data_IF_194845526439
#
_entry.id   IF_194845526439
#
_cell.length_a   1.000
_cell.length_b   1.000
_cell.length_c   1.000
_cell.angle_alpha   90.00
_cell.angle_beta   90.00
_cell.angle_gamma   90.00
#
_symmetry.space_group_name_H-M   'P 1'
#
loop_
_entity.id
_entity.type
_entity.pdbx_description
1 polymer ?
#
# COMPACT_ATOMS: atom_id res chain seq x y z
N UNK A 1 -34.49 -35.55 -1.63
CA UNK A 1 -33.30 -35.49 -0.81
C UNK A 1 -32.68 -34.22 -1.42
N UNK A 2 -32.60 -32.65 -1.33
CA UNK A 2 -31.79 -31.72 -1.64
C UNK A 2 -30.84 -31.51 -1.13
N UNK A 3 -29.49 -31.60 -2.17
CA UNK A 3 -28.09 -31.49 -2.07
C UNK A 3 -27.91 -30.61 -2.26
N UNK A 4 -27.77 -29.73 -1.34
CA UNK A 4 -27.14 -27.88 -1.33
C UNK A 4 -25.10 -28.04 -1.34
N UNK A 5 -25.47 -28.42 -2.57
CA UNK A 5 -23.38 -27.81 -2.70
C UNK A 5 -23.54 -26.79 -2.90
N UNK A 6 -22.57 -26.24 -1.87
CA UNK A 6 -21.39 -25.18 -1.78
C UNK A 6 -20.07 -25.50 -2.42
N UNK A 7 -19.61 -24.83 -3.56
CA UNK A 7 -18.36 -24.80 -3.95
C UNK A 7 -17.51 -23.51 -4.05
N UNK A 8 -16.62 -23.58 -3.36
CA UNK A 8 -15.44 -22.70 -2.86
C UNK A 8 -14.62 -23.28 -3.72
N UNK A 9 -13.83 -22.15 -4.64
CA UNK A 9 -12.77 -22.39 -5.41
C UNK A 9 -12.06 -21.34 -4.90
N UNK A 10 -11.04 -22.12 -4.17
CA UNK A 10 -9.82 -20.88 -3.55
C UNK A 10 -8.61 -20.84 -4.06
N UNK A 11 -8.12 -19.98 -4.84
CA UNK A 11 -6.84 -19.53 -4.80
C UNK A 11 -6.15 -19.88 -5.72
N UNK A 12 -5.45 -19.43 -7.05
CA UNK A 12 -4.08 -19.68 -7.22
C UNK A 12 -3.48 -18.20 -6.80
N UNK A 13 -2.52 -18.01 -6.07
CA UNK A 13 -1.64 -16.96 -5.43
C UNK A 13 -0.37 -17.53 -6.10
N UNK A 14 -0.21 -16.58 -7.11
CA UNK A 14 1.35 -16.37 -7.91
C UNK A 14 2.41 -15.24 -7.20
N UNK A 15 3.09 -15.70 -6.00
CA UNK A 15 3.78 -14.35 -5.42
C UNK A 15 5.28 -14.36 -6.21
N UNK A 16 5.96 -13.30 -6.76
CA UNK A 16 7.16 -13.23 -7.42
C UNK A 16 8.08 -12.40 -6.64
N UNK A 17 8.69 -12.37 -5.56
CA UNK A 17 9.54 -11.82 -5.08
C UNK A 17 11.52 -11.25 -5.39
N UNK A 18 11.60 -10.04 -5.99
CA UNK A 18 12.79 -10.02 -7.18
C UNK A 18 13.15 -9.08 -5.80
N UNK A 19 14.73 -9.79 -5.40
CA UNK A 19 16.26 -8.56 -4.74
C UNK A 19 16.97 -8.43 -5.81
N UNK A 20 17.18 -6.81 -5.81
CA UNK A 20 18.04 -6.01 -6.82
C UNK A 20 18.91 -5.80 -5.70
N UNK A 21 20.32 -6.59 -5.56
CA UNK A 21 21.63 -5.92 -4.84
C UNK A 21 22.42 -5.12 -6.17
N UNK A 22 22.37 -3.86 -6.07
CA UNK A 22 23.12 -3.24 -6.77
C UNK A 22 24.53 -3.07 -5.95
N UNK A 23 25.75 -3.13 -7.00
CA UNK A 23 26.84 -3.37 -6.26
C UNK A 23 27.90 -2.01 -5.70
N UNK A 24 28.74 -2.35 -4.59
CA UNK A 24 29.73 -1.66 -4.02
C UNK A 24 30.59 -1.23 -5.00
N UNK A 25 30.49 0.38 -5.09
CA UNK A 25 31.29 1.03 -5.51
C UNK A 25 32.19 1.43 -4.94
N UNK A 26 33.55 0.90 -4.58
CA UNK A 26 34.64 0.90 -3.83
C UNK A 26 35.80 2.44 -4.67
N UNK A 27 35.56 3.04 -4.31
CA UNK A 27 36.50 4.46 -4.95
C UNK A 27 37.91 4.23 -3.99
N UNK A 28 38.84 3.60 -4.24
CA UNK A 28 39.70 3.59 -3.68
C UNK A 28 40.81 4.51 -4.16
N UNK A 29 40.85 5.97 -3.33
CA UNK A 29 41.89 7.15 -3.21
C UNK A 29 42.83 7.22 -2.08
N UNK A 30 43.66 6.21 -2.24
CA UNK A 30 44.45 6.65 -0.96
C UNK A 30 45.40 8.05 -0.55
N UNK A 31 44.85 8.08 0.41
CA UNK A 31 45.18 9.78 0.90
C UNK A 31 45.00 9.17 2.51
N UNK A 32 46.35 9.28 3.52
CA UNK A 32 46.79 8.99 4.33
C UNK A 32 45.36 9.54 6.00
N UNK A 33 43.91 9.34 5.37
CA UNK A 33 43.25 9.69 6.62
C UNK A 33 42.43 8.52 6.70
N UNK A 34 42.43 7.49 7.84
CA UNK A 34 41.36 6.37 7.98
C UNK A 34 39.94 6.75 7.78
N UNK A 35 39.53 6.89 6.40
CA UNK A 35 37.68 7.32 6.45
C UNK A 35 37.41 6.49 6.55
N UNK A 36 36.56 5.76 7.40
CA UNK A 36 35.67 4.48 7.13
C UNK A 36 35.26 4.52 5.78
N UNK A 37 34.94 3.56 4.58
CA UNK A 37 34.24 3.66 3.57
C UNK A 37 32.89 3.57 3.85
N UNK A 38 32.55 4.52 2.84
CA UNK A 38 30.82 5.55 3.14
C UNK A 38 30.17 3.75 2.25
N UNK A 39 29.54 3.05 2.97
CA UNK A 39 28.79 1.92 1.97
C UNK A 39 27.24 2.95 2.24
N UNK A 40 27.18 3.60 0.92
CA UNK A 40 25.87 3.28 -0.07
C UNK A 40 25.32 2.17 -0.07
N UNK A 41 24.05 2.14 -0.15
CA UNK A 41 23.92 0.77 0.10
C UNK A 41 21.70 1.09 -0.78
N UNK A 42 21.73 0.21 -1.71
CA UNK A 42 20.61 0.13 -2.60
C UNK A 42 20.18 -1.16 -2.35
N UNK A 43 18.38 -1.25 -1.86
CA UNK A 43 17.67 -2.48 -1.76
C UNK A 43 16.40 -2.13 -2.39
N UNK A 44 16.16 -2.80 -3.59
CA UNK A 44 14.51 -2.42 -4.31
C UNK A 44 14.19 -4.42 -4.22
N UNK A 45 13.02 -4.41 -3.10
CA UNK A 45 11.95 -5.46 -2.88
C UNK A 45 10.84 -5.19 -3.52
N UNK A 46 9.82 -6.31 -4.06
CA UNK A 46 8.45 -6.39 -4.58
C UNK A 46 8.29 -7.56 -4.68
N UNK A 47 6.68 -7.82 -4.51
CA UNK A 47 5.65 -8.70 -4.47
C UNK A 47 4.29 -8.22 -5.32
N UNK A 48 4.41 -9.17 -6.78
CA UNK A 48 3.23 -9.20 -7.25
C UNK A 48 2.22 -10.24 -7.36
N UNK A 49 0.82 -10.41 -6.95
CA UNK A 49 -0.24 -11.32 -6.68
C UNK A 49 -1.58 -10.90 -7.51
N UNK A 50 -1.88 -11.53 -7.97
CA UNK A 50 -3.19 -12.00 -8.71
C UNK A 50 -4.35 -13.35 -7.83
N UNK A 51 -5.56 -12.44 -7.49
CA UNK A 51 -6.28 -13.38 -6.68
C UNK A 51 -7.39 -13.54 -7.21
N UNK A 52 -7.92 -14.36 -7.86
CA UNK A 52 -9.09 -15.17 -8.10
C UNK A 52 -9.96 -15.97 -6.99
N UNK A 53 -11.13 -15.57 -6.83
CA UNK A 53 -12.29 -15.82 -5.87
C UNK A 53 -13.78 -16.42 -6.80
N UNK A 54 -14.08 -17.28 -6.53
CA UNK A 54 -15.61 -17.46 -7.31
C UNK A 54 -16.22 -18.34 -6.51
N UNK A 55 -17.57 -17.50 -5.85
CA UNK A 55 -18.71 -18.80 -4.72
C UNK A 55 -19.71 -18.91 -6.05
N UNK A 56 -19.76 -19.93 -6.01
CA UNK A 56 -21.22 -20.58 -6.70
C UNK A 56 -22.49 -20.72 -5.53
N UNK A 57 -23.67 -20.22 -5.37
CA UNK A 57 -24.68 -20.76 -4.43
C UNK A 57 -25.72 -21.53 -5.27
N UNK A 58 -26.38 -22.49 -5.05
CA UNK A 58 -27.39 -22.78 -5.46
C UNK A 58 -28.49 -23.69 -4.59
N UNK A 59 -29.64 -22.98 -4.66
CA UNK A 59 -30.56 -23.24 -3.26
C UNK A 59 -30.18 -23.41 -1.96
N UNK A 60 -29.97 -22.29 -2.01
CA UNK A 60 -29.04 -21.86 -0.46
C UNK A 60 -30.40 -21.30 -0.02
N UNK A 61 -31.07 -21.88 1.62
CA UNK A 61 -31.75 -21.38 2.39
C UNK A 61 -31.78 -19.92 2.88
N UNK A 62 -30.51 -19.96 3.46
CA UNK A 62 -30.43 -18.87 3.92
C UNK A 62 -30.14 -17.53 2.99
N UNK A 63 -30.32 -17.68 1.77
CA UNK A 63 -30.01 -16.37 0.82
C UNK A 63 -28.46 -16.34 0.32
N UNK A 64 -28.43 -15.63 -0.31
CA UNK A 64 -26.87 -15.46 -0.78
C UNK A 64 -26.90 -15.13 -2.58
N UNK A 65 -25.93 -14.49 -3.33
CA UNK A 65 -25.56 -15.23 -4.50
C UNK A 65 -24.15 -15.11 -5.14
N UNK A 66 -24.54 -16.11 -5.59
CA UNK A 66 -22.71 -16.31 -6.69
C UNK A 66 -22.09 -15.15 -7.57
N UNK A 67 -21.41 -15.03 -6.92
CA UNK A 67 -20.26 -14.21 -7.48
C UNK A 67 -18.92 -14.84 -7.73
N UNK A 68 -17.93 -14.05 -8.78
CA UNK A 68 -17.06 -13.95 -9.27
C UNK A 68 -15.95 -12.85 -8.81
N UNK A 69 -14.54 -12.79 -8.04
CA UNK A 69 -14.08 -11.66 -7.95
C UNK A 69 -12.68 -11.96 -8.95
N UNK A 70 -11.67 -10.72 -9.04
CA UNK A 70 -10.57 -10.50 -9.26
C UNK A 70 -9.79 -9.59 -8.51
N UNK A 71 -8.67 -9.66 -8.30
CA UNK A 71 -7.55 -8.92 -7.24
C UNK A 71 -6.09 -9.03 -8.00
N UNK A 72 -5.73 -7.59 -8.42
CA UNK A 72 -4.27 -8.09 -8.83
C UNK A 72 -3.73 -6.65 -7.49
N UNK A 73 -2.63 -7.11 -6.78
CA UNK A 73 -1.53 -6.39 -5.33
C UNK A 73 -0.30 -6.42 -6.42
N UNK A 74 0.46 -5.35 -5.75
CA UNK A 74 1.55 -4.33 -6.23
C UNK A 74 1.94 -4.81 -4.50
N UNK A 75 3.35 -4.56 -4.36
CA UNK A 75 4.07 -4.07 -3.08
C UNK A 75 5.45 -3.51 -3.45
N UNK A 76 5.85 -2.42 -3.40
CA UNK A 76 7.25 -2.23 -3.44
C UNK A 76 7.98 -1.46 -2.32
N UNK A 77 9.37 -1.88 -1.89
CA UNK A 77 9.90 -1.35 -1.09
C UNK A 77 11.30 -1.03 -1.83
N UNK A 78 11.64 0.05 -1.71
CA UNK A 78 13.28 0.76 -1.83
C UNK A 78 13.67 1.29 -0.80
N UNK A 79 14.84 1.08 -0.27
CA UNK A 79 15.24 1.00 0.63
C UNK A 79 17.03 2.07 0.28
N UNK A 80 17.10 2.83 1.12
CA UNK A 80 18.51 3.41 0.80
C UNK A 80 19.02 4.02 2.12
N UNK A 81 20.11 3.39 2.12
CA UNK A 81 21.25 3.04 3.17
C UNK A 81 22.33 4.77 2.92
N UNK A 82 22.76 5.41 3.85
CA UNK A 82 23.35 6.36 3.76
C UNK A 82 24.18 6.06 4.93
N UNK A 83 25.83 6.93 5.58
CA UNK A 83 26.08 7.30 6.78
C UNK A 83 25.42 7.74 7.90
N UNK A 84 24.52 8.45 7.31
CA UNK A 84 23.61 9.25 9.11
C UNK A 84 22.11 8.84 8.58
N UNK A 85 21.88 8.59 7.23
CA UNK A 85 20.50 8.22 6.93
C UNK A 85 19.72 7.10 6.33
N UNK A 86 18.63 6.28 6.46
CA UNK A 86 18.01 5.54 5.65
C UNK A 86 17.05 6.06 5.32
N UNK A 87 16.15 5.50 3.82
CA UNK A 87 15.60 6.61 3.23
C UNK A 87 14.43 4.78 3.14
N UNK A 88 13.53 4.49 3.31
CA UNK A 88 12.55 4.01 3.44
C UNK A 88 11.17 4.69 2.14
N UNK A 89 11.02 3.97 0.80
CA UNK A 89 9.94 4.25 0.18
C UNK A 89 9.20 3.27 -0.17
N UNK A 90 7.55 3.38 0.40
CA UNK A 90 6.68 2.03 0.29
C UNK A 90 5.90 2.17 -1.01
N UNK A 91 5.41 1.86 -1.70
CA UNK A 91 4.43 1.81 -2.93
C UNK A 91 3.63 0.50 -2.64
N UNK A 92 1.71 0.64 -1.99
CA UNK A 92 1.09 -0.55 -2.54
C UNK A 92 0.21 -0.16 -3.46
N UNK A 93 -0.04 -0.90 -4.34
CA UNK A 93 -1.10 -0.82 -5.28
C UNK A 93 -1.89 -1.83 -5.19
N UNK A 94 -3.56 -1.92 -5.40
CA UNK A 94 -4.45 -3.05 -5.60
C UNK A 94 -5.36 -2.35 -6.02
N UNK A 95 -5.89 -3.25 -7.06
CA UNK A 95 -7.08 -2.95 -7.81
C UNK A 95 -7.66 -4.30 -7.96
N UNK A 96 -9.33 -3.71 -7.78
CA UNK A 96 -10.06 -5.50 -7.73
C UNK A 96 -11.41 -4.93 -7.99
N UNK A 97 -12.15 -6.47 -8.96
CA UNK A 97 -13.52 -6.35 -9.67
C UNK A 97 -14.21 -7.37 -8.86
N UNK A 98 -15.11 -7.49 -8.59
CA UNK A 98 -16.11 -8.29 -8.48
C UNK A 98 -17.20 -7.96 -9.56
N UNK A 99 -18.11 -9.61 -9.65
CA UNK A 99 -18.96 -9.51 -10.78
C UNK A 99 -20.29 -10.70 -10.12
N UNK A 100 -21.27 -10.29 -10.18
CA UNK A 100 -22.33 -10.49 -9.40
C UNK A 100 -23.94 -11.37 -10.43
N UNK A 101 -23.95 -12.77 -10.69
CA UNK A 101 -24.16 -13.64 -11.45
C UNK A 101 -25.56 -13.00 -11.65
N UNK A 102 -26.34 -12.61 -10.05
CA UNK A 102 -27.91 -12.47 -10.40
C UNK A 102 -28.12 -11.32 -11.55
N UNK A 103 -27.69 -10.00 -11.16
CA UNK A 103 -27.72 -8.57 -11.71
C UNK A 103 -26.65 -8.72 -13.10
N UNK A 104 -25.85 -9.49 -13.22
CA UNK A 104 -24.55 -9.31 -14.43
C UNK A 104 -24.31 -8.03 -13.96
N UNK A 105 -23.87 -7.35 -12.88
CA UNK A 105 -23.14 -6.20 -12.06
C UNK A 105 -21.58 -6.58 -12.21
N UNK A 106 -21.22 -5.41 -12.35
CA UNK A 106 -19.77 -5.34 -11.83
C UNK A 106 -19.23 -4.68 -11.09
N UNK A 107 -19.15 -4.96 -9.88
CA UNK A 107 -18.20 -3.67 -9.12
C UNK A 107 -17.18 -3.48 -8.83
N UNK A 108 -16.70 -2.49 -8.09
CA UNK A 108 -15.11 -2.15 -7.50
C UNK A 108 -15.17 -2.49 -6.23
N UNK A 109 -14.53 -4.05 -5.67
CA UNK A 109 -14.36 -4.24 -4.49
C UNK A 109 -12.67 -3.64 -4.04
N UNK A 110 -12.16 -3.30 -4.87
CA UNK A 110 -10.47 -2.60 -4.69
C UNK A 110 -9.74 -1.60 -4.96
N UNK A 111 -9.65 -0.40 -4.67
CA UNK A 111 -8.84 0.02 -5.47
C UNK A 111 -8.11 1.57 -4.58
N UNK A 112 -6.87 0.80 -4.55
CA UNK A 112 -5.62 1.30 -3.78
C UNK A 112 -4.83 1.72 -4.14
N UNK A 113 -4.21 3.25 -3.99
CA UNK A 113 -3.00 3.88 -4.24
C UNK A 113 -2.25 4.05 -3.48
N UNK A 114 -1.19 3.67 -2.44
CA UNK A 114 -0.67 4.50 -1.63
C UNK A 114 0.67 4.00 -1.19
N UNK A 115 1.77 5.65 -1.58
CA UNK A 115 3.16 5.93 -1.95
C UNK A 115 3.24 6.30 0.09
N UNK A 116 4.26 5.94 0.45
CA UNK A 116 5.22 6.39 1.96
C UNK A 116 6.64 6.37 1.78
N UNK A 117 6.82 7.56 2.47
CA UNK A 117 8.45 7.80 2.41
C UNK A 117 8.77 7.84 4.26
N UNK A 118 9.52 7.21 4.76
CA UNK A 118 10.01 7.22 5.95
C UNK A 118 11.47 7.78 5.62
N UNK A 119 12.10 8.37 6.67
CA UNK A 119 13.15 9.18 6.73
C UNK A 119 13.87 9.38 7.95
N UNK A 120 14.71 8.45 8.49
CA UNK A 120 15.28 8.13 9.60
C UNK A 120 16.48 8.46 9.45
N UNK A 121 17.33 9.05 10.91
CA UNK A 121 18.63 9.61 11.01
C UNK A 121 19.18 8.55 12.52
N UNK A 122 20.29 7.58 11.46
CA UNK A 122 20.78 6.79 12.42
C UNK A 122 22.49 6.94 13.41
N UNK A 123 22.07 8.54 14.13
CA UNK A 123 23.16 8.85 14.60
C UNK A 123 22.91 8.45 15.99
N UNK A 124 22.77 7.56 16.27
CA UNK A 124 22.18 6.58 17.68
C UNK A 124 22.00 5.12 17.81
N UNK A 125 22.33 4.15 18.55
CA UNK A 125 21.76 2.72 18.30
C UNK A 125 20.55 2.86 18.86
N UNK A 126 20.03 3.38 19.28
CA UNK A 126 18.49 2.80 19.77
C UNK A 126 17.63 3.93 19.69
N UNK A 127 17.81 5.59 19.64
CA UNK A 127 17.18 6.86 19.18
C UNK A 127 17.52 6.94 17.93
N UNK A 128 16.39 7.28 16.87
CA UNK A 128 16.75 8.05 15.56
C UNK A 128 15.47 9.04 15.91
N UNK A 129 16.15 10.22 14.97
CA UNK A 129 14.85 11.15 14.74
C UNK A 129 14.45 10.70 13.14
N UNK A 130 12.79 10.11 12.77
CA UNK A 130 12.39 10.21 12.05
C UNK A 130 11.28 10.75 11.49
N UNK A 131 10.82 10.98 10.19
CA UNK A 131 10.08 11.46 9.35
C UNK A 131 8.91 10.99 8.60
N UNK A 132 8.11 10.52 8.92
CA UNK A 132 7.48 9.87 7.43
C UNK A 132 6.40 11.21 6.86
N UNK A 133 6.42 10.94 5.59
CA UNK A 133 5.11 11.46 4.57
C UNK A 133 4.22 10.29 3.69
N UNK A 134 3.36 10.33 3.75
CA UNK A 134 2.47 9.29 2.80
C UNK A 134 1.15 9.64 2.02
N UNK A 135 0.98 9.38 0.88
CA UNK A 135 -0.33 9.48 -0.10
C UNK A 135 -0.94 8.68 -0.12
N UNK A 136 -2.10 8.75 0.27
CA UNK A 136 -2.91 7.49 -0.15
C UNK A 136 -4.33 8.42 -1.30
N UNK A 137 -4.44 7.43 -2.01
CA UNK A 137 -5.65 7.92 -3.19
C UNK A 137 -6.02 6.67 -3.60
N UNK A 138 -6.91 6.63 -5.09
CA UNK A 138 -7.43 5.81 -5.76
C UNK A 138 -7.14 6.00 -6.88
N UNK A 139 -7.21 4.62 -8.07
CA UNK A 139 -6.87 5.12 -9.43
C UNK A 139 -8.07 5.67 -10.49
N UNK A 140 -9.40 4.88 -10.00
CA UNK A 140 -10.86 5.35 -10.64
C UNK A 140 -11.97 5.36 -10.05
N UNK A 141 -13.11 6.11 -10.60
CA UNK A 141 -13.82 6.19 -9.55
C UNK A 141 -14.71 5.33 -8.93
N UNK A 142 -15.27 5.39 -7.68
CA UNK A 142 -15.81 4.95 -6.56
C UNK A 142 -17.46 5.08 -7.26
N UNK A 143 -17.99 3.97 -6.69
CA UNK A 143 -19.67 4.06 -7.13
C UNK A 143 -20.26 3.66 -5.86
N UNK A 144 -21.74 3.86 -5.67
CA UNK A 144 -22.36 3.51 -4.07
C UNK A 144 -23.06 2.77 -4.87
N UNK A 145 -23.12 1.04 -5.13
CA UNK A 145 -23.87 1.00 -5.61
C UNK A 145 -25.35 0.33 -5.09
N UNK A 146 -26.26 0.20 -5.81
CA UNK A 146 -26.41 -0.07 -7.53
C UNK A 146 -26.57 1.15 -8.55
N UNK A 147 -26.40 2.46 -7.29
CA UNK A 147 -25.84 3.65 -8.70
C UNK A 147 -24.70 3.30 -9.12
N UNK A 148 -24.19 3.31 -10.28
CA UNK A 148 -23.03 3.23 -11.32
C UNK A 148 -22.89 4.83 -12.06
N UNK A 149 -23.81 5.77 -12.30
CA UNK A 149 -23.98 6.73 -12.72
C UNK A 149 -23.33 8.17 -12.58
N UNK A 150 -23.35 8.12 -10.52
CA UNK A 150 -22.96 9.52 -10.43
C UNK A 150 -21.64 8.90 -9.33
N UNK A 151 -20.34 9.06 -10.00
CA UNK A 151 -19.32 8.59 -8.66
C UNK A 151 -19.48 9.35 -7.30
N UNK A 152 -18.96 8.64 -6.59
CA UNK A 152 -19.21 9.15 -4.94
C UNK A 152 -17.49 9.10 -4.71
N UNK A 153 -16.22 8.89 -5.36
CA UNK A 153 -15.25 8.97 -5.38
C UNK A 153 -14.61 8.66 -6.38
N UNK A 154 -12.91 9.60 -6.71
CA UNK A 154 -12.34 9.50 -8.36
C UNK A 154 -10.75 9.64 -7.90
N UNK A 155 -9.99 9.40 -9.24
CA UNK A 155 -8.70 9.73 -8.65
C UNK A 155 -8.54 11.22 -8.41
N UNK A 156 -7.26 11.57 -6.95
CA UNK A 156 -7.29 12.39 -6.11
C UNK A 156 -8.31 13.10 -5.96
N UNK A 157 -9.54 12.10 -5.48
CA UNK A 157 -11.18 12.60 -4.93
C UNK A 157 -11.58 11.39 -4.25
N UNK A 158 -11.17 11.73 -2.84
CA UNK A 158 -10.17 12.48 -2.03
C UNK A 158 -8.68 12.14 -2.42
N UNK A 159 -7.84 12.35 -1.88
CA UNK A 159 -5.91 12.29 -1.82
C UNK A 159 -5.78 12.48 -0.42
N UNK A 160 -5.27 11.88 0.50
CA UNK A 160 -5.01 11.85 1.56
C UNK A 160 -3.66 11.78 1.71
N UNK A 161 -2.70 13.30 2.17
CA UNK A 161 -1.09 13.07 2.87
C UNK A 161 -1.32 13.61 4.46
N UNK A 162 -0.59 12.30 4.38
CA UNK A 162 0.25 12.62 6.23
C UNK A 162 1.62 12.80 6.35
N UNK A 163 1.63 13.87 6.93
CA UNK A 163 3.33 14.11 7.00
C UNK A 163 3.51 13.81 9.13
N UNK A 164 4.18 13.20 9.21
CA UNK A 164 4.28 13.18 10.99
C UNK A 164 6.26 13.14 11.02
N UNK A 165 6.59 14.07 11.89
CA UNK A 165 8.11 14.07 12.24
C UNK A 165 8.34 13.70 13.94
N UNK A 166 9.18 12.64 14.20
CA UNK A 166 9.50 12.71 15.60
C UNK A 166 10.24 11.55 15.73
N UNK A 167 10.82 11.21 17.26
CA UNK A 167 11.52 9.94 17.48
C UNK A 167 11.50 8.44 17.83
N UNK A 168 12.02 7.66 17.02
CA UNK A 168 12.05 6.43 17.03
C UNK A 168 12.63 5.45 17.93
N UNK A 169 12.46 5.20 19.10
CA UNK A 169 13.15 3.88 19.99
C UNK A 169 13.00 2.70 19.69
N UNK A 170 14.12 2.25 19.28
CA UNK A 170 14.42 0.70 19.38
C UNK A 170 15.19 0.07 20.33
N UNK A 171 13.95 -1.20 21.12
CA UNK A 171 15.06 -1.72 22.17
C UNK A 171 15.03 -2.70 21.47
N UNK A 172 16.36 -3.53 20.70
CA UNK A 172 17.10 -4.21 20.59
C UNK A 172 15.72 -4.83 19.31
N UNK A 173 15.77 -5.86 18.84
CA UNK A 173 15.16 -6.25 17.47
C UNK A 173 13.77 -6.58 17.77
N UNK A 174 13.13 -6.85 18.60
CA UNK A 174 11.56 -6.93 19.73
C UNK A 174 10.61 -5.64 19.62
N UNK A 175 11.30 -4.85 20.39
CA UNK A 175 10.15 -3.28 20.43
C UNK A 175 10.58 -1.98 19.82
N UNK A 176 9.92 -1.78 19.14
CA UNK A 176 9.81 -0.05 18.23
C UNK A 176 8.92 0.60 18.59
N UNK A 177 9.03 2.03 19.15
CA UNK A 177 8.19 3.25 19.69
C UNK A 177 8.32 4.21 18.79
N UNK A 178 7.46 4.56 18.19
CA UNK A 178 7.69 5.80 17.14
C UNK A 178 6.26 6.62 18.09
N UNK A 179 7.46 7.96 18.35
CA UNK A 179 6.58 9.07 19.09
C UNK A 179 6.61 9.93 18.03
N UNK A 180 5.79 10.77 17.38
CA UNK A 180 4.78 11.77 16.66
C UNK A 180 4.62 13.26 17.66
N UNK A 181 5.57 14.10 17.83
CA UNK A 181 5.09 15.54 18.34
C UNK A 181 4.44 16.33 17.57
N UNK A 182 4.61 16.12 16.04
CA UNK A 182 4.62 16.92 14.89
C UNK A 182 4.07 15.94 14.14
N UNK A 183 2.69 16.03 13.87
CA UNK A 183 1.90 15.40 13.18
C UNK A 183 0.72 16.09 12.13
N UNK A 184 0.04 15.72 10.90
CA UNK A 184 -0.43 16.38 10.58
C UNK A 184 -1.22 15.73 8.91
N UNK A 185 -2.33 15.95 8.98
CA UNK A 185 -3.20 15.02 7.82
C UNK A 185 -3.78 16.35 6.72
N UNK A 186 -3.54 16.25 5.81
CA UNK A 186 -4.42 17.09 4.73
C UNK A 186 -5.16 16.32 3.68
N UNK A 187 -6.09 16.35 3.58
CA UNK A 187 -7.10 15.75 2.52
C UNK A 187 -7.46 17.05 0.96
N UNK A 188 -7.46 16.30 -0.01
CA UNK A 188 -7.37 16.77 -1.09
C UNK A 188 -8.56 16.19 -2.03
N UNK A 189 -9.40 17.40 -2.55
CA UNK A 189 -10.33 16.70 -3.02
C UNK A 189 -10.43 17.45 -4.55
N UNK A 190 -10.31 17.10 -5.74
CA UNK A 190 -9.97 17.72 -6.83
C UNK A 190 -11.47 17.89 -7.70
N UNK A 191 -12.34 16.84 -7.25
CA UNK A 191 -13.98 16.82 -8.49
C UNK A 191 -14.12 17.83 -7.08
N UNK A 192 -14.39 18.93 -8.04
CA UNK A 192 -15.47 20.01 -7.28
C UNK A 192 -16.59 19.93 -6.77
N UNK A 193 -17.53 18.69 -7.72
CA UNK A 193 -18.86 18.62 -7.41
C UNK A 193 -18.87 17.54 -5.94
N UNK A 194 -17.87 16.62 -5.63
CA UNK A 194 -17.37 16.17 -4.18
C UNK A 194 -17.04 17.00 -3.16
N UNK A 195 -16.31 18.28 -3.69
CA UNK A 195 -16.14 19.17 -2.82
C UNK A 195 -17.36 19.63 -1.98
N UNK A 196 -17.86 20.24 -2.93
CA UNK A 196 -19.36 21.12 -2.59
C UNK A 196 -20.09 20.22 -1.81
N UNK A 197 -20.10 19.00 -2.10
CA UNK A 197 -21.18 18.08 -1.36
C UNK A 197 -20.59 17.77 0.52
N UNK A 198 -19.18 18.32 0.40
CA UNK A 198 -18.47 18.12 1.84
C UNK A 198 -18.43 16.46 2.23
N UNK A 199 -18.36 15.66 0.73
CA UNK A 199 -18.37 13.89 1.02
C UNK A 199 -16.67 13.90 1.80
N UNK A 200 -15.85 14.67 2.05
CA UNK A 200 -14.47 14.41 2.75
C UNK A 200 -13.72 15.61 3.39
N UNK A 201 -14.49 16.53 3.93
CA UNK A 201 -14.04 17.49 4.73
C UNK A 201 -15.35 18.12 5.66
#
# INVERSE_FOLDING_TARGET
>A
IKIDTTYIIDTIINRYSYIVTDTIYENSYVSDSITEPQINSHKLEGDFGITFNQLAITHWAAGGESNGSGKITSNITYRYKRKLFDYVINGIFAYGMSSYAKDRRYEKSEDRCEISMTMSNNNSNNLSFTSIASLKTQFTNGYSYPNDSIPISGFFAPAYVNISAGYNYTLRDYLSVYISPIAGKITFVTDQRLADMGSYG
#
